data_IF_128485484618
#
_entry.id   IF_128485484618
#
_cell.length_a   1.000
_cell.length_b   1.000
_cell.length_c   1.000
_cell.angle_alpha   90.00
_cell.angle_beta   90.00
_cell.angle_gamma   90.00
#
_symmetry.space_group_name_H-M   'P 1'
#
loop_
_entity.id
_entity.type
_entity.pdbx_description
1 polymer ?
#
# COMPACT_ATOMS: atom_id res chain seq x y z
N UNK A 1 -0.54 17.79 8.18
CA UNK A 1 0.19 16.81 8.23
C UNK A 1 0.21 15.84 7.11
N UNK A 2 0.95 16.00 6.14
CA UNK A 2 0.90 14.90 4.79
C UNK A 2 0.83 13.46 5.26
N UNK A 3 -0.48 13.24 5.16
CA UNK A 3 -0.55 11.67 5.64
C UNK A 3 -0.93 10.74 4.17
N UNK A 4 -0.46 9.80 4.29
CA UNK A 4 -0.64 8.66 3.21
C UNK A 4 -1.26 7.08 4.02
N UNK A 5 -2.44 7.20 3.62
CA UNK A 5 -3.01 5.54 4.03
C UNK A 5 -3.02 4.47 3.38
N UNK A 6 -2.65 3.89 3.37
CA UNK A 6 -2.76 2.25 2.57
C UNK A 6 -3.99 1.40 3.10
N UNK A 7 -4.73 0.81 2.02
CA UNK A 7 -5.14 -0.38 2.29
C UNK A 7 -4.88 -1.58 1.66
N UNK A 8 -4.59 -3.03 2.62
CA UNK A 8 -4.42 -4.22 1.60
C UNK A 8 -2.39 -4.19 2.45
N UNK A 9 -1.87 -3.20 2.49
CA UNK A 9 -0.49 -3.21 3.14
C UNK A 9 -0.50 -2.73 4.17
N UNK A 10 1.05 -2.35 5.09
CA UNK A 10 1.61 -2.32 5.99
C UNK A 10 2.80 -1.31 5.20
N UNK A 11 2.41 0.16 5.92
CA UNK A 11 3.62 0.94 5.50
C UNK A 11 4.92 1.02 6.87
N UNK A 12 5.93 1.08 6.15
CA UNK A 12 7.17 0.53 6.67
C UNK A 12 8.24 1.74 7.06
N UNK A 13 7.59 2.79 6.17
CA UNK A 13 8.49 4.28 5.88
C UNK A 13 7.60 5.15 5.26
N UNK A 14 7.83 6.58 5.55
CA UNK A 14 7.26 7.33 5.10
C UNK A 14 8.19 8.37 5.14
N UNK A 15 8.96 9.48 3.71
CA UNK A 15 9.34 10.46 3.49
C UNK A 15 8.45 11.17 2.75
N UNK A 16 7.51 12.77 3.42
CA UNK A 16 6.65 13.10 2.53
C UNK A 16 5.97 12.31 1.75
N UNK A 17 5.84 12.75 0.77
CA UNK A 17 4.97 11.91 -0.76
C UNK A 17 5.73 10.69 -1.09
N UNK A 18 6.93 10.02 -0.92
CA UNK A 18 7.14 8.98 -0.57
C UNK A 18 6.85 7.68 0.16
N UNK A 19 6.02 6.85 0.19
CA UNK A 19 6.07 5.77 1.02
C UNK A 19 6.68 4.34 0.61
N UNK A 20 7.25 3.55 1.67
CA UNK A 20 8.05 1.91 1.35
C UNK A 20 6.69 0.99 2.24
N UNK A 21 6.65 0.49 1.88
CA UNK A 21 5.01 -0.85 1.99
C UNK A 21 5.58 -1.65 2.11
N UNK A 22 4.71 -2.71 2.95
CA UNK A 22 5.00 -4.78 2.27
C UNK A 22 3.56 -4.73 2.33
N UNK A 23 2.94 -5.66 0.85
CA UNK A 23 1.53 -6.13 0.87
C UNK A 23 1.04 -7.20 2.03
N UNK A 24 0.22 -6.92 2.55
CA UNK A 24 -0.67 -7.60 3.60
C UNK A 24 -1.60 -8.08 3.21
N UNK A 25 -1.62 -10.02 2.46
CA UNK A 25 -2.82 -10.29 2.60
C UNK A 25 -3.91 -10.53 3.84
N UNK A 26 -5.10 -9.19 2.79
CA UNK A 26 -6.33 -9.56 3.97
C UNK A 26 -6.56 -10.72 4.79
N UNK A 27 -6.61 -11.75 3.46
CA UNK A 27 -7.59 -13.06 3.22
C UNK A 27 -6.27 -14.03 4.61
N UNK A 28 -4.94 -14.11 3.83
CA UNK A 28 -4.39 -15.10 4.58
C UNK A 28 -3.42 -14.69 5.22
N UNK A 29 -3.38 -13.47 5.94
CA UNK A 29 -2.40 -12.58 6.73
C UNK A 29 -1.24 -12.70 6.06
N UNK A 30 -0.67 -13.29 5.02
CA UNK A 30 0.76 -13.50 4.38
C UNK A 30 0.62 -11.94 4.56
N UNK A 31 2.14 -11.71 4.94
CA UNK A 31 2.49 -10.31 4.57
C UNK A 31 4.00 -10.72 3.48
N UNK A 32 3.88 -10.08 2.24
CA UNK A 32 5.00 -10.32 1.28
C UNK A 32 6.29 -9.63 2.09
N UNK A 33 7.27 -10.42 1.88
CA UNK A 33 8.95 -10.22 2.02
C UNK A 33 9.25 -8.88 1.40
N UNK A 34 8.65 -8.72 -0.27
CA UNK A 34 9.12 -7.44 -0.91
C UNK A 34 8.31 -6.48 -0.80
N UNK A 35 9.72 -5.58 -0.21
CA UNK A 35 9.22 -4.11 -0.06
C UNK A 35 9.13 -3.31 -1.27
N UNK A 36 7.61 -2.34 -1.30
CA UNK A 36 7.48 -1.77 -2.43
C UNK A 36 7.37 -0.15 -2.14
N UNK A 37 8.21 0.54 -2.70
CA UNK A 37 8.22 1.71 -2.51
C UNK A 37 7.70 2.48 -3.57
N UNK A 38 7.02 3.56 -3.38
CA UNK A 38 5.65 4.72 -4.26
C UNK A 38 5.74 5.38 -3.52
N UNK A 39 5.79 6.85 -4.93
CA UNK A 39 5.68 8.02 -4.48
C UNK A 39 4.44 8.59 -5.28
N UNK A 40 3.19 9.17 -4.07
CA UNK A 40 1.51 9.76 -4.42
C UNK A 40 1.96 11.08 -4.31
N UNK A 41 1.50 11.35 -5.44
CA UNK A 41 0.97 12.87 -5.56
C UNK A 41 0.07 13.01 -4.28
N UNK A 42 -0.08 14.63 -3.90
CA UNK A 42 -1.27 14.87 -3.15
C UNK A 42 -2.56 14.87 -3.46
N UNK A 43 -3.50 14.78 -3.30
CA UNK A 43 -5.08 14.43 -3.58
C UNK A 43 -4.91 13.41 -4.63
N UNK A 44 -4.10 12.77 -4.85
CA UNK A 44 -4.08 11.21 -5.43
C UNK A 44 -4.36 10.23 -4.68
N UNK A 45 -5.36 9.21 -5.43
CA UNK A 45 -5.57 8.27 -4.90
C UNK A 45 -5.09 7.21 -5.87
N UNK A 46 -4.31 6.15 -5.41
CA UNK A 46 -3.87 4.84 -6.48
C UNK A 46 -4.72 3.59 -5.90
N UNK A 47 -5.03 2.91 -6.81
CA UNK A 47 -5.41 1.47 -6.37
C UNK A 47 -5.10 0.36 -7.68
N UNK A 48 -4.71 -0.12 -7.20
CA UNK A 48 -3.98 -1.19 -7.67
C UNK A 48 -4.47 -2.57 -7.29
N UNK A 49 -4.27 -3.82 -7.93
CA UNK A 49 -5.09 -4.99 -7.80
C UNK A 49 -3.70 -6.17 -7.86
N UNK A 50 -3.71 -6.69 -6.52
CA UNK A 50 -2.70 -7.82 -6.70
C UNK A 50 -2.85 -8.88 -6.20
N UNK A 51 -2.63 -9.97 -6.77
CA UNK A 51 -2.80 -11.46 -6.74
C UNK A 51 -1.90 -12.08 -5.42
N UNK A 52 -2.74 -12.39 -4.51
CA UNK A 52 -1.67 -13.01 -3.38
C UNK A 52 -0.52 -14.17 -3.74
N UNK A 53 0.84 -13.94 -3.83
CA UNK A 53 1.67 -14.97 -4.11
C UNK A 53 1.27 -16.10 -3.34
N UNK A 54 0.75 -16.09 -1.90
CA UNK A 54 0.87 -17.35 -1.27
C UNK A 54 -0.48 -18.29 -1.55
N UNK A 55 -1.77 -17.67 -1.13
CA UNK A 55 -2.96 -17.62 -1.02
C UNK A 55 -3.63 -17.74 -2.96
N UNK A 56 -3.35 -17.27 -3.45
CA UNK A 56 -3.95 -16.74 -4.55
C UNK A 56 -4.41 -15.79 -4.74
N UNK A 57 -5.30 -15.10 -3.44
CA UNK A 57 -6.26 -14.41 -3.58
C UNK A 57 -6.13 -12.92 -4.17
N UNK A 58 -6.61 -12.39 -5.45
CA UNK A 58 -6.90 -10.86 -5.87
C UNK A 58 -7.50 -10.54 -4.32
N UNK A 59 -6.45 -9.54 -4.28
CA UNK A 59 -7.04 -8.53 -3.03
C UNK A 59 -6.35 -6.86 -3.94
N UNK A 60 -7.67 -5.97 -3.57
CA UNK A 60 -7.31 -4.62 -4.21
C UNK A 60 -6.57 -3.87 -2.98
N UNK A 61 -5.51 -2.98 -3.60
CA UNK A 61 -4.46 -2.25 -2.89
C UNK A 61 -4.79 -0.49 -2.79
N UNK A 62 -5.22 0.19 -1.79
CA UNK A 62 -5.69 1.63 -2.11
C UNK A 62 -4.80 2.17 -1.11
N UNK A 63 -4.52 2.95 -1.82
CA UNK A 63 -3.48 4.14 -1.58
C UNK A 63 -3.78 5.52 -1.28
N UNK A 64 -3.98 6.36 -0.71
CA UNK A 64 -4.65 7.75 -0.44
C UNK A 64 -3.84 8.44 0.10
N UNK A 65 -3.39 9.86 -0.37
CA UNK A 65 -2.18 11.01 -0.29
C UNK A 65 -3.41 12.20 0.34
N UNK A 66 -4.08 12.18 1.56
CA UNK A 66 -4.92 13.44 1.69
C UNK A 66 -3.84 14.89 1.69
N UNK A 67 -4.80 15.05 0.12
CA UNK A 67 -4.29 16.85 0.00
C UNK A 67 -4.76 18.22 1.37
N UNK A 68 -4.55 18.01 2.41
CA UNK A 68 -4.97 18.99 3.31
C UNK A 68 -5.11 20.33 2.37
#
# INVERSE_FOLDING_TARGET
MDMITISGGVILKQIGSSITYKLKCDKCGNAESSENTITIMKGVTEISTKKCSSCGNNQIIKMKHAAE
#
